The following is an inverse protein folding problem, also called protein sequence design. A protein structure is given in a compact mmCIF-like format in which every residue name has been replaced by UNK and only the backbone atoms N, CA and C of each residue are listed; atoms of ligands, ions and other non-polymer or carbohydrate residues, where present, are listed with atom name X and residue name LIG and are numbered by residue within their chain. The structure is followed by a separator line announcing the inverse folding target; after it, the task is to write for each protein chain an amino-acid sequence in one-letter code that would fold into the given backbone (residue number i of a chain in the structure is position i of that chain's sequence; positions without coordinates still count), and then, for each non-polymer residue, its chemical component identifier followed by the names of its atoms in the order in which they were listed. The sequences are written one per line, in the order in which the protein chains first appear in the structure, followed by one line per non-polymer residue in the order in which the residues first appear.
data_IF_093815789585
#
_entry.id   IF_093815789585
#
_cell.length_a   1.000
_cell.length_b   1.000
_cell.length_c   1.000
_cell.angle_alpha   90.00
_cell.angle_beta   90.00
_cell.angle_gamma   90.00
#
_symmetry.space_group_name_H-M   'P 1'
#
loop_
_entity.id
_entity.type
_entity.pdbx_description
1 polymer ?
#
# COMPACT_ATOMS: atom_id res chain seq x y z
N UNK A 1 -14.44 26.00 43.97
CA UNK A 1 -15.24 24.62 43.27
C UNK A 1 -15.69 25.16 42.31
N UNK A 2 -15.59 25.30 40.74
CA UNK A 2 -14.42 24.94 40.04
C UNK A 2 -14.02 25.58 39.12
N UNK A 3 -13.05 25.32 38.73
CA UNK A 3 -12.36 26.32 37.66
C UNK A 3 -12.53 25.01 36.91
N UNK A 4 -13.25 25.17 35.48
CA UNK A 4 -13.06 23.93 34.32
C UNK A 4 -12.14 24.15 33.19
N UNK A 5 -10.97 23.73 33.72
CA UNK A 5 -9.57 24.01 32.28
C UNK A 5 -9.94 22.83 30.89
N UNK A 6 -11.23 23.96 30.37
CA UNK A 6 -11.05 23.77 28.89
C UNK A 6 -9.97 22.92 28.34
N UNK A 7 -9.75 21.55 28.40
CA UNK A 7 -8.37 20.98 27.64
C UNK A 7 -8.38 21.24 26.20
N UNK A 8 -7.65 21.67 25.64
CA UNK A 8 -6.85 21.54 24.58
C UNK A 8 -7.19 20.16 23.36
N UNK A 9 -8.11 20.15 22.66
CA UNK A 9 -8.13 18.63 22.33
C UNK A 9 -7.10 18.96 20.99
N UNK A 10 -6.20 19.35 20.57
CA UNK A 10 -5.44 19.15 19.85
C UNK A 10 -5.58 17.66 19.22
N UNK A 11 -6.58 17.85 17.82
CA UNK A 11 -6.61 16.92 16.58
C UNK A 11 -5.64 16.18 16.26
N UNK A 12 -5.18 14.60 16.52
CA UNK A 12 -4.25 14.06 15.61
C UNK A 12 -4.44 14.71 14.40
N UNK A 13 -3.34 15.53 13.50
CA UNK A 13 -3.44 15.45 12.30
C UNK A 13 -3.70 14.38 11.49
N UNK A 14 -4.69 14.70 10.79
CA UNK A 14 -5.46 13.46 9.50
C UNK A 14 -4.11 12.95 8.92
N UNK A 15 -3.98 11.43 9.04
CA UNK A 15 -2.43 10.72 8.47
C UNK A 15 -2.95 11.25 7.07
N UNK A 16 -2.17 11.77 6.16
CA UNK A 16 -1.90 11.61 4.92
C UNK A 16 -1.83 10.47 4.45
N UNK A 17 -2.86 9.45 3.92
CA UNK A 17 -2.62 7.79 3.31
C UNK A 17 -2.53 7.97 2.15
N UNK A 18 -1.68 7.70 1.06
CA UNK A 18 -1.76 6.85 -0.19
C UNK A 18 -2.02 6.18 -0.58
N UNK A 19 -3.38 6.14 -2.17
CA UNK A 19 -4.07 5.11 -2.26
C UNK A 19 -2.82 4.24 -3.32
N UNK A 20 -2.79 2.97 -3.00
CA UNK A 20 -2.73 2.05 -4.06
C UNK A 20 -3.70 1.39 -4.77
N UNK A 21 -4.12 2.00 -5.99
CA UNK A 21 -5.16 1.45 -7.02
C UNK A 21 -4.94 0.95 -7.64
N UNK A 22 -5.54 -0.58 -8.46
CA UNK A 22 -5.12 -1.63 -9.01
C UNK A 22 -5.76 -1.38 -10.40
N UNK A 23 -5.55 -1.16 -11.74
CA UNK A 23 -5.86 -1.44 -13.08
C UNK A 23 -6.17 -2.52 -13.29
N UNK A 24 -6.71 -3.42 -13.62
CA UNK A 24 -7.06 -4.56 -13.96
C UNK A 24 -8.18 -5.09 -15.37
N UNK A 25 -7.66 -5.87 -15.49
CA UNK A 25 -8.81 -6.83 -17.35
C UNK A 25 -8.96 -7.89 -16.57
N UNK A 26 -9.99 -8.30 -16.05
CA UNK A 26 -10.62 -9.37 -15.61
C UNK A 26 -10.65 -10.22 -16.82
N UNK A 27 -9.92 -11.22 -17.40
CA UNK A 27 -9.92 -11.72 -18.97
C UNK A 27 -11.32 -12.45 -18.67
N UNK A 28 -11.52 -13.20 -17.74
CA UNK A 28 -12.49 -14.52 -17.55
C UNK A 28 -13.53 -13.96 -16.76
N UNK A 29 -13.90 -12.83 -16.06
CA UNK A 29 -14.91 -13.23 -15.15
C UNK A 29 -15.09 -12.79 -13.62
N UNK A 30 -13.70 -14.12 -13.34
CA UNK A 30 -13.80 -15.26 -12.45
C UNK A 30 -13.21 -14.49 -11.06
N UNK A 31 -12.94 -13.68 -10.90
CA UNK A 31 -12.29 -13.24 -9.51
C UNK A 31 -13.41 -12.44 -9.03
N UNK A 32 -13.49 -12.62 -7.48
CA UNK A 32 -14.35 -11.64 -6.83
C UNK A 32 -13.77 -10.72 -6.38
N UNK A 33 -12.81 -11.09 -5.93
CA UNK A 33 -11.87 -10.47 -4.68
C UNK A 33 -10.83 -10.00 -4.92
N UNK A 34 -9.53 -9.25 -5.35
CA UNK A 34 -8.11 -9.18 -4.81
C UNK A 34 -7.58 -8.26 -3.84
N UNK A 35 -6.31 -9.33 -3.30
CA UNK A 35 -6.28 -8.15 -1.93
C UNK A 35 -4.58 -8.35 -2.02
N UNK A 36 -4.12 -7.45 -1.56
CA UNK A 36 -2.29 -7.65 -0.96
C UNK A 36 -2.21 -8.21 -0.55
N UNK A 37 -0.71 -9.01 -0.13
CA UNK A 37 0.02 -9.97 0.74
C UNK A 37 1.35 -9.16 1.39
N UNK A 38 2.01 -8.95 -0.07
CA UNK A 38 3.37 -8.35 0.01
C UNK A 38 3.20 -7.52 -0.98
N UNK A 39 3.33 -6.17 -0.65
CA UNK A 39 3.65 -4.98 -1.81
C UNK A 39 5.24 -4.48 -1.63
N UNK A 40 6.14 -4.78 -2.85
CA UNK A 40 7.17 -4.30 -3.23
C UNK A 40 6.72 -3.01 -3.69
N UNK A 41 7.85 -1.78 -3.23
CA UNK A 41 7.57 -0.45 -3.40
C UNK A 41 8.89 -0.05 -3.59
N UNK A 42 8.83 1.10 -4.96
CA UNK A 42 9.98 1.73 -5.17
C UNK A 42 9.92 3.42 -4.62
N UNK A 43 10.83 3.86 -3.68
CA UNK A 43 10.51 5.02 -2.62
C UNK A 43 11.77 6.38 -3.34
N UNK A 44 10.98 7.31 -2.86
CA UNK A 44 12.40 8.27 -2.86
C UNK A 44 12.44 8.91 -1.63
N UNK A 45 13.67 8.65 -0.80
CA UNK A 45 14.03 9.08 0.43
C UNK A 45 13.56 10.92 0.45
N UNK A 46 12.53 10.75 1.89
CA UNK A 46 12.39 12.20 2.38
C UNK A 46 13.63 13.07 2.19
N UNK A 47 14.23 12.92 2.82
CA UNK A 47 15.84 13.71 3.07
C UNK A 47 16.49 13.94 1.70
N UNK A 48 17.40 13.21 0.91
CA UNK A 48 18.15 13.27 0.11
C UNK A 48 17.78 13.44 -1.56
N UNK A 49 16.34 12.64 -1.31
CA UNK A 49 15.68 12.16 -2.57
C UNK A 49 16.41 11.09 -3.72
N UNK A 50 17.12 10.63 -2.70
CA UNK A 50 18.12 9.30 -3.59
C UNK A 50 16.72 7.92 -3.52
N UNK A 51 17.37 7.16 -4.63
CA UNK A 51 15.80 6.06 -4.70
C UNK A 51 16.51 4.52 -3.33
N UNK A 52 15.48 4.45 -3.38
CA UNK A 52 15.54 2.97 -2.13
C UNK A 52 13.90 1.82 -3.00
N UNK A 53 14.20 0.65 -2.45
CA UNK A 53 13.19 -0.07 -2.56
C UNK A 53 12.96 -1.14 -0.90
N UNK A 54 11.64 -1.28 -0.94
CA UNK A 54 11.31 -2.12 0.41
C UNK A 54 10.04 -2.48 -0.22
N UNK A 55 10.24 -4.05 0.41
CA UNK A 55 9.41 -4.94 0.35
C UNK A 55 8.60 -5.06 1.29
N UNK A 56 7.45 -4.59 1.75
CA UNK A 56 6.63 -4.72 3.15
C UNK A 56 5.42 -5.62 2.88
N UNK A 57 5.33 -6.25 4.32
CA UNK A 57 4.17 -7.32 4.60
C UNK A 57 3.11 -6.73 5.07
N UNK A 58 1.87 -7.17 5.04
CA UNK A 58 0.29 -6.28 5.14
C UNK A 58 0.46 -6.57 6.92
N UNK A 59 1.08 -7.37 7.38
CA UNK A 59 0.92 -8.07 8.88
C UNK A 59 2.07 -7.11 9.87
N UNK A 60 2.89 -6.30 9.52
CA UNK A 60 3.60 -5.25 10.22
C UNK A 60 4.30 -4.22 9.35
N UNK A 61 4.57 -3.26 10.24
CA UNK A 61 5.37 -2.27 10.24
C UNK A 61 6.57 -2.37 9.47
N UNK A 62 6.72 -2.28 8.02
CA UNK A 62 7.78 -2.15 7.87
C UNK A 62 9.04 -0.96 7.74
N UNK A 63 10.20 -1.46 8.30
CA UNK A 63 11.38 -0.62 8.19
C UNK A 63 12.40 -0.74 7.43
N UNK A 64 12.90 0.58 6.86
CA UNK A 64 14.57 0.10 6.60
C UNK A 64 14.67 1.62 6.39
N UNK A 65 16.37 1.84 6.13
CA UNK A 65 17.05 3.30 6.01
C UNK A 65 17.65 3.88 4.33
N UNK A 66 17.93 5.10 4.33
CA UNK A 66 18.23 5.53 3.06
C UNK A 66 19.98 4.92 3.23
N UNK A 67 20.42 4.46 1.91
CA UNK A 67 21.66 3.79 1.78
C UNK A 67 22.70 5.20 1.85
N UNK A 68 22.18 6.33 0.83
CA UNK A 68 23.05 7.09 1.09
C UNK A 68 23.17 8.32 2.29
N UNK A 69 22.11 8.66 2.83
CA UNK A 69 22.07 9.20 4.43
C UNK A 69 21.39 9.22 5.61
N UNK A 70 21.21 7.71 5.28
CA UNK A 70 20.69 7.13 6.87
C UNK A 70 19.55 7.29 7.00
N UNK A 71 18.84 7.95 6.46
CA UNK A 71 17.35 8.21 6.82
C UNK A 71 16.66 7.18 7.11
N UNK A 72 16.00 7.39 8.39
CA UNK A 72 15.22 5.91 8.54
C UNK A 72 13.83 6.38 7.40
N UNK A 73 13.28 5.02 7.24
CA UNK A 73 11.77 4.99 6.59
C UNK A 73 11.04 3.50 7.21
N UNK A 74 9.59 3.89 6.93
CA UNK A 74 8.39 2.88 7.44
C UNK A 74 7.45 3.51 6.76
N UNK A 75 7.13 1.84 6.26
CA UNK A 75 5.86 1.95 5.82
C UNK A 75 4.95 1.55 6.31
N UNK A 76 3.77 1.24 6.78
CA UNK A 76 2.12 0.72 7.23
C UNK A 76 1.72 0.52 5.94
N UNK A 77 1.25 -0.66 5.93
CA UNK A 77 -0.19 -1.56 4.69
C UNK A 77 -0.74 -1.61 5.28
N UNK A 78 -2.60 -0.93 5.41
CA UNK A 78 -3.37 -1.62 5.53
C UNK A 78 -4.43 -1.65 3.84
N UNK A 79 -4.15 -3.06 3.95
CA UNK A 79 -4.84 -3.80 2.76
C UNK A 79 -6.56 -3.48 2.56
N UNK A 80 -6.76 -3.41 1.43
CA UNK A 80 -8.03 -3.40 0.85
C UNK A 80 -8.25 -4.75 -0.07
N UNK A 81 -10.04 -4.55 -0.20
CA UNK A 81 -10.42 -5.48 -1.28
C UNK A 81 -10.70 -4.99 -2.38
N UNK A 82 -10.17 -5.51 -3.59
CA UNK A 82 -10.11 -4.78 -5.18
C UNK A 82 -11.49 -5.78 -5.46
N UNK A 83 -12.52 -5.11 -5.99
CA UNK A 83 -14.00 -5.70 -6.18
C UNK A 83 -14.60 -4.82 -7.41
N UNK A 84 -15.65 -5.09 -7.82
CA UNK A 84 -16.69 -4.28 -9.08
C UNK A 84 -16.88 -2.90 -8.64
N UNK A 85 -16.62 -2.39 -7.31
CA UNK A 85 -16.90 -1.11 -7.06
C UNK A 85 -16.11 -0.57 -6.38
N UNK A 86 -14.59 -0.91 -6.34
CA UNK A 86 -13.44 -0.57 -5.80
C UNK A 86 -12.34 -1.09 -5.94
N UNK A 87 -11.41 -0.23 -6.55
CA UNK A 87 -10.11 -0.64 -7.06
C UNK A 87 -8.78 -0.28 -6.42
N UNK A 88 -8.94 0.43 -4.87
CA UNK A 88 -7.91 0.73 -3.97
C UNK A 88 -7.80 -1.19 -2.86
N UNK A 89 -6.38 -1.56 -3.55
CA UNK A 89 -5.64 -1.89 -3.04
C UNK A 89 -5.40 -2.11 -1.74
N UNK A 90 -4.80 -1.00 -1.21
CA UNK A 90 -3.88 -0.84 -0.18
C UNK A 90 -4.18 0.95 0.24
N UNK A 91 -4.19 1.42 1.24
CA UNK A 91 -3.67 2.56 2.36
C UNK A 91 -2.35 2.61 2.93
N UNK A 92 -1.11 3.16 2.17
CA UNK A 92 -0.44 3.84 2.47
C UNK A 92 -0.12 4.26 3.22
N UNK A 93 0.78 4.17 4.60
CA UNK A 93 1.27 5.57 5.55
C UNK A 93 3.04 5.13 5.73
N UNK A 94 3.40 6.18 4.76
CA UNK A 94 5.10 6.02 4.62
C UNK A 94 5.55 7.04 5.78
N UNK A 95 6.71 6.93 6.40
CA UNK A 95 7.47 7.74 7.36
C UNK A 95 8.84 7.78 6.44
N UNK A 96 9.63 9.21 6.46
CA UNK A 96 10.86 9.55 5.69
C UNK A 96 10.87 9.17 4.65
N UNK A 97 9.98 8.47 3.64
CA UNK A 97 10.22 8.10 2.20
C UNK A 97 8.78 8.76 1.96
N UNK A 98 9.00 8.48 0.15
CA UNK A 98 7.54 9.05 -0.46
C UNK A 98 7.90 7.73 -1.35
N UNK A 99 6.73 6.69 -1.42
CA UNK A 99 6.38 5.94 -2.40
C UNK A 99 6.23 6.30 -3.97
N UNK A 100 6.92 5.86 -4.86
CA UNK A 100 7.15 6.36 -6.28
C UNK A 100 6.12 5.14 -7.18
N UNK A 101 6.52 3.99 -7.00
CA UNK A 101 5.91 2.76 -7.87
C UNK A 101 5.55 1.67 -6.83
N UNK A 102 4.42 0.67 -7.26
CA UNK A 102 4.82 -0.47 -6.64
C UNK A 102 5.45 -1.83 -7.33
N UNK A 103 6.60 -2.42 -7.21
CA UNK A 103 6.98 -3.18 -8.27
C UNK A 103 6.28 -4.63 -8.13
N UNK A 104 5.55 -4.64 -9.14
CA UNK A 104 4.03 -5.81 -9.20
C UNK A 104 4.81 -6.82 -9.12
N UNK A 105 5.49 -7.49 -9.97
CA UNK A 105 6.57 -8.28 -10.19
C UNK A 105 7.24 -9.42 -8.88
N UNK A 106 7.64 -8.40 -8.32
CA UNK A 106 8.10 -8.85 -6.64
C UNK A 106 6.72 -8.35 -5.48
N UNK A 107 6.09 -8.71 -5.78
CA UNK A 107 4.50 -8.48 -5.05
C UNK A 107 3.97 -9.93 -4.65
N UNK A 108 3.05 -10.22 -3.92
CA UNK A 108 2.60 -11.04 -3.62
C UNK A 108 0.94 -10.75 -3.36
N UNK A 109 -0.23 -11.27 -4.22
CA UNK A 109 -1.36 -11.13 -3.97
C UNK A 109 -2.43 -12.11 -3.71
N UNK A 110 -3.26 -12.07 -2.91
CA UNK A 110 -4.38 -13.34 -2.90
C UNK A 110 -5.87 -12.77 -3.74
N UNK A 111 -6.32 -13.91 -4.32
CA UNK A 111 -7.45 -13.66 -5.13
C UNK A 111 -8.97 -14.45 -4.51
N UNK A 112 -9.77 -14.06 -4.47
CA UNK A 112 -11.30 -14.81 -4.19
C UNK A 112 -11.95 -15.61 -5.47
N UNK A 113 -11.65 -16.87 -5.79
CA UNK A 113 -12.57 -16.94 -7.05
C UNK A 113 -13.96 -17.04 -7.04
N UNK A 114 -14.96 -17.01 -7.83
CA UNK A 114 -15.98 -15.83 -8.01
C UNK A 114 -17.00 -17.29 -7.78
N UNK A 115 -16.64 -18.02 -8.66
CA UNK A 115 -16.83 -19.57 -9.34
C UNK A 115 -16.96 -20.85 -8.13
N UNK A 116 -16.34 -20.54 -6.99
CA UNK A 116 -16.21 -21.97 -6.25
C UNK A 116 -15.55 -20.93 -4.83
N UNK A 117 -15.62 -19.19 -4.74
CA UNK A 117 -15.28 -19.09 -3.21
C UNK A 117 -14.18 -19.62 -2.72
N UNK A 118 -13.25 -19.76 -3.48
CA UNK A 118 -11.52 -20.61 -2.93
C UNK A 118 -10.62 -19.31 -2.84
N UNK A 119 -10.49 -18.74 -1.87
CA UNK A 119 -9.36 -18.29 -1.86
C UNK A 119 -7.47 -18.76 -2.49
N UNK A 120 -6.66 -17.57 -3.07
CA UNK A 120 -5.79 -18.52 -4.00
C UNK A 120 -4.68 -17.70 -3.83
N UNK A 121 -3.27 -17.83 -3.40
CA UNK A 121 -2.59 -16.69 -3.68
C UNK A 121 -1.88 -16.55 -5.37
N UNK A 122 -1.64 -15.59 -5.76
CA UNK A 122 -0.78 -15.22 -7.13
C UNK A 122 0.23 -15.17 -7.13
N UNK A 123 1.07 -15.25 -7.44
CA UNK A 123 2.31 -14.57 -8.14
C UNK A 123 2.10 -13.67 -9.58
N UNK A 124 2.26 -12.87 -9.64
CA UNK A 124 2.35 -11.99 -10.44
C UNK A 124 3.35 -12.30 -11.80
N UNK A 125 2.59 -13.13 -12.58
CA UNK A 125 4.03 -13.41 -13.85
C UNK A 125 3.20 -12.45 -15.24
N UNK A 126 4.34 -12.79 -15.87
CA UNK A 126 4.56 -12.31 -17.40
C UNK A 126 3.38 -12.53 -18.38
N UNK A 127 1.85 -11.42 -18.24
CA UNK A 127 0.88 -12.28 -18.83
C UNK A 127 -0.41 -11.46 -18.53
N UNK A 128 -0.65 -11.36 -17.06
CA UNK A 128 -1.65 -10.21 -16.36
C UNK A 128 -0.90 -9.33 -16.48
N UNK A 129 -1.79 -8.18 -17.27
CA UNK A 129 -1.35 -6.73 -16.97
C UNK A 129 -2.07 -6.16 -15.91
N UNK A 130 -1.58 -6.21 -14.61
CA UNK A 130 -2.13 -5.16 -13.52
C UNK A 130 -0.97 -3.98 -13.43
N UNK A 131 -1.79 -3.27 -13.46
CA UNK A 131 -0.98 -2.32 -12.94
C UNK A 131 -1.25 -1.40 -11.73
N UNK A 132 -0.49 -0.74 -10.40
CA UNK A 132 -0.75 -0.03 -9.18
C UNK A 132 -0.19 0.84 -9.30
N UNK A 133 -1.07 1.96 -9.55
CA UNK A 133 -1.23 3.82 -9.53
C UNK A 133 -1.29 3.95 -7.81
N UNK A 134 -0.09 4.65 -6.95
CA UNK A 134 -0.42 5.73 -6.32
C UNK A 134 -0.75 6.96 -6.33
N UNK A 135 -1.99 7.12 -6.06
CA UNK A 135 -2.83 8.44 -5.39
C UNK A 135 -1.84 9.18 -4.47
N UNK A 136 -1.39 10.14 -4.78
CA UNK A 136 -0.44 11.01 -3.66
C UNK A 136 -1.21 12.27 -3.19
N UNK A 137 -1.56 12.42 -1.85
CA UNK A 137 -2.14 13.16 -1.38
C UNK A 137 -1.83 14.73 -1.34
N UNK A 138 -2.40 15.25 -2.79
CA UNK A 138 -1.87 16.89 -3.20
C UNK A 138 -1.65 17.74 -1.43
#
# INVERSE_FOLDING_TARGET
LFQQEESSSEQPSKAKFIEARVSWNDLNGNIATLSIIIMALSLRCAKCGALSFLTCSVKQLSTSHCQKCSNGFSIRISPQFVHQNSNVIALLEPKGCVPLDCVLLSSKLSYTCLHCNKETTAEVSFGIFIFVRLILPL
#
